data_IF_383334691820
#
_entry.id   IF_383334691820
#
_cell.length_a   1.000
_cell.length_b   1.000
_cell.length_c   1.000
_cell.angle_alpha   90.00
_cell.angle_beta   90.00
_cell.angle_gamma   90.00
#
_symmetry.space_group_name_H-M   'P 1'
#
loop_
_entity.id
_entity.type
_entity.pdbx_description
1 polymer ?
#
# COMPACT_ATOMS: atom_id res chain seq x y z
N UNK A 1 -7.22 -7.65 -18.37
CA UNK A 1 -7.81 -6.37 -18.60
C UNK A 1 -8.62 -5.31 -18.48
N UNK A 2 -9.77 -5.90 -18.39
CA UNK A 2 -10.53 -5.04 -17.38
C UNK A 2 -10.42 -4.77 -15.92
N UNK A 3 -10.10 -5.47 -15.30
CA UNK A 3 -10.19 -5.62 -13.72
C UNK A 3 -8.36 -4.50 -13.76
N UNK A 4 -7.36 -4.57 -14.57
CA UNK A 4 -6.11 -4.31 -14.65
C UNK A 4 -6.81 -2.82 -14.86
N UNK A 5 -7.59 -2.46 -15.95
CA UNK A 5 -8.16 -1.19 -15.96
C UNK A 5 -8.36 -0.57 -14.79
N UNK A 6 -9.61 -1.14 -14.24
CA UNK A 6 -10.12 -0.34 -12.91
C UNK A 6 -8.89 -0.45 -11.77
N UNK A 7 -8.09 -1.22 -11.53
CA UNK A 7 -7.12 -1.34 -10.10
C UNK A 7 -5.98 0.01 -10.48
N UNK A 8 -5.98 0.44 -12.00
CA UNK A 8 -4.72 1.38 -12.09
C UNK A 8 -5.21 2.76 -12.12
N UNK A 9 -6.78 2.57 -12.47
CA UNK A 9 -7.81 3.83 -12.51
C UNK A 9 -8.10 3.95 -10.69
N UNK A 10 -8.31 3.14 -10.34
CA UNK A 10 -8.26 3.49 -8.81
C UNK A 10 -6.83 3.67 -8.01
N UNK A 11 -5.64 2.75 -8.29
CA UNK A 11 -4.60 3.49 -7.92
C UNK A 11 -3.59 4.72 -8.57
N UNK A 12 -4.00 5.54 -9.45
CA UNK A 12 -3.45 6.76 -10.06
C UNK A 12 -4.85 7.81 -9.30
N UNK A 13 -5.97 7.17 -9.89
CA UNK A 13 -6.94 8.41 -9.34
C UNK A 13 -6.58 8.33 -7.58
N UNK A 14 -6.45 7.80 -6.49
CA UNK A 14 -6.04 7.57 -5.39
C UNK A 14 -4.83 8.76 -5.63
N UNK A 15 -3.84 8.24 -5.85
CA UNK A 15 -2.77 9.25 -5.62
C UNK A 15 -2.92 10.54 -6.14
N UNK A 16 -3.47 11.01 -7.18
CA UNK A 16 -3.61 12.16 -7.79
C UNK A 16 -4.85 13.24 -7.47
N UNK A 17 -5.94 12.46 -7.85
CA UNK A 17 -7.56 13.25 -7.42
C UNK A 17 -7.89 13.49 -5.73
N UNK A 18 -7.59 12.10 -4.98
CA UNK A 18 -7.84 12.29 -3.44
C UNK A 18 -7.50 13.57 -2.91
N UNK A 19 -5.72 13.70 -3.14
CA UNK A 19 -5.12 15.13 -3.08
C UNK A 19 -5.84 16.09 -2.89
N UNK A 20 -6.39 16.27 -3.64
CA UNK A 20 -6.97 17.93 -4.12
C UNK A 20 -8.16 17.83 -3.16
N UNK A 21 -8.83 16.30 -3.59
CA UNK A 21 -10.02 16.43 -2.43
C UNK A 21 -9.92 17.11 -1.17
N UNK A 22 -8.73 16.55 0.06
CA UNK A 22 -8.45 16.46 1.20
C UNK A 22 -7.89 17.85 1.35
N UNK A 23 -7.07 18.21 0.53
CA UNK A 23 -6.51 19.90 0.16
C UNK A 23 -8.21 20.58 0.42
N UNK A 24 -8.75 20.77 -0.65
CA UNK A 24 -9.76 20.78 -0.27
C UNK A 24 -10.80 21.13 1.14
N UNK A 25 -11.08 19.83 1.37
CA UNK A 25 -11.51 19.54 2.68
C UNK A 25 -11.21 19.88 4.07
N UNK A 26 -9.96 19.85 4.20
CA UNK A 26 -8.85 19.65 5.69
C UNK A 26 -7.84 21.61 5.39
N UNK A 27 -7.76 22.12 4.12
CA UNK A 27 -7.31 23.01 4.19
C UNK A 27 -8.16 24.57 2.93
N UNK A 28 -9.31 23.90 2.96
CA UNK A 28 -10.20 25.30 2.45
C UNK A 28 -9.29 26.88 2.30
N UNK A 29 -8.69 27.16 3.27
CA UNK A 29 -8.25 28.84 2.94
C UNK A 29 -6.53 28.30 1.68
N UNK A 30 -5.61 27.37 1.79
CA UNK A 30 -4.66 27.03 1.57
C UNK A 30 -4.83 25.53 0.15
N UNK A 31 -5.98 25.65 0.15
CA UNK A 31 -6.28 24.29 -0.64
C UNK A 31 -5.10 23.86 -1.50
N UNK A 32 -4.77 24.43 -2.62
CA UNK A 32 -4.12 24.51 -3.78
C UNK A 32 -2.43 24.02 -3.17
N UNK A 33 -2.41 24.71 -2.60
CA UNK A 33 -0.69 24.61 -1.48
C UNK A 33 -1.09 23.20 -1.06
N UNK A 34 -1.77 22.86 0.02
CA UNK A 34 -2.41 21.32 1.12
C UNK A 34 -2.06 20.66 -0.38
N UNK A 35 -3.31 20.59 -1.22
CA UNK A 35 -3.23 19.91 -2.68
C UNK A 35 -1.76 19.47 -3.06
N UNK A 36 -1.47 20.32 -3.43
CA UNK A 36 0.20 20.56 -3.86
C UNK A 36 1.54 19.64 -3.29
N UNK A 37 1.44 19.81 -2.15
CA UNK A 37 2.37 19.11 -1.23
C UNK A 37 1.89 18.12 -0.74
N UNK A 38 0.65 17.11 -0.66
CA UNK A 38 0.29 15.78 -0.98
C UNK A 38 0.28 15.35 -2.14
N UNK A 39 0.34 16.22 -3.41
CA UNK A 39 0.99 15.87 -4.33
C UNK A 39 2.30 15.21 -4.38
N UNK A 40 3.46 16.22 -3.80
CA UNK A 40 4.46 16.36 -3.98
C UNK A 40 5.08 15.01 -3.05
N UNK A 41 3.77 14.28 -1.77
CA UNK A 41 4.81 12.93 -1.39
C UNK A 41 4.67 12.16 -2.40
N UNK A 42 4.20 12.06 -3.41
CA UNK A 42 4.73 10.90 -4.43
C UNK A 42 6.04 10.39 -4.53
N UNK A 43 6.57 11.35 -3.78
CA UNK A 43 7.99 11.41 -3.73
C UNK A 43 8.75 10.41 -3.01
N UNK A 44 7.90 9.55 -2.09
CA UNK A 44 8.11 8.67 -1.42
C UNK A 44 8.60 7.12 -2.37
N UNK A 45 8.09 7.29 -3.44
CA UNK A 45 8.29 6.25 -4.54
C UNK A 45 9.42 5.98 -4.69
N UNK A 46 10.15 7.59 -4.61
CA UNK A 46 11.49 7.06 -4.88
C UNK A 46 12.46 6.12 -4.18
N UNK A 47 11.70 5.51 -3.01
CA UNK A 47 12.61 4.49 -2.01
C UNK A 47 12.87 2.88 -3.04
N UNK A 48 11.68 3.07 -4.14
CA UNK A 48 11.95 1.37 -5.06
C UNK A 48 13.19 1.27 -5.93
N UNK A 49 14.16 2.57 -6.04
CA UNK A 49 14.89 3.15 -6.63
C UNK A 49 15.99 2.05 -5.43
N UNK A 50 15.68 1.36 -4.44
CA UNK A 50 16.86 0.85 -3.55
C UNK A 50 16.17 -0.90 -3.83
N UNK A 51 15.60 -1.02 -4.55
CA UNK A 51 14.36 -2.41 -4.65
C UNK A 51 15.76 -3.16 -5.79
N UNK A 52 15.69 -4.86 -5.19
CA UNK A 52 16.12 -5.93 -6.15
C UNK A 52 15.22 -6.73 -6.59
N UNK A 53 14.58 -7.07 -7.92
CA UNK A 53 14.44 -5.84 -8.54
C UNK A 53 13.92 -4.07 -8.63
N UNK A 54 14.21 -3.48 -8.99
CA UNK A 54 14.15 -2.02 -9.47
C UNK A 54 12.20 -1.96 -9.43
N UNK A 55 12.10 -2.65 -10.88
CA UNK A 55 10.83 -2.83 -11.38
C UNK A 55 10.15 -4.23 -11.14
N UNK A 56 9.40 -4.29 -10.63
CA UNK A 56 8.39 -5.33 -10.37
C UNK A 56 6.90 -5.23 -10.65
N UNK A 57 5.69 -4.96 -11.67
CA UNK A 57 4.50 -5.11 -11.39
C UNK A 57 3.86 -6.09 -10.59
N UNK A 58 4.53 -7.17 -10.17
CA UNK A 58 3.42 -8.34 -9.72
C UNK A 58 3.88 -8.15 -8.48
N UNK A 59 4.82 -7.16 -7.36
CA UNK A 59 5.47 -7.11 -6.27
C UNK A 59 4.37 -6.10 -5.39
N UNK A 60 4.36 -6.06 -4.12
CA UNK A 60 3.64 -5.64 -3.14
C UNK A 60 5.04 -4.18 -2.27
N UNK A 61 4.56 -3.15 -2.96
CA UNK A 61 5.63 -2.19 -2.45
C UNK A 61 5.61 -2.04 -0.56
N UNK A 62 4.40 -2.03 -0.26
CA UNK A 62 3.96 -2.47 1.19
C UNK A 62 5.01 -3.44 1.89
N UNK A 63 5.90 -2.51 3.37
CA UNK A 63 6.99 -3.50 3.94
C UNK A 63 8.10 -3.66 3.36
N UNK A 64 8.35 -3.88 2.13
CA UNK A 64 9.52 -3.90 1.13
C UNK A 64 10.20 -2.91 1.31
N UNK A 65 9.81 -1.21 0.89
CA UNK A 65 11.08 -0.34 0.66
C UNK A 65 10.71 0.47 2.14
N UNK A 66 12.06 1.10 2.51
CA UNK A 66 12.07 2.24 3.84
C UNK A 66 11.04 2.87 4.21
N UNK A 67 10.22 3.81 3.35
CA UNK A 67 9.30 4.28 3.50
C UNK A 67 7.86 3.89 3.24
N UNK A 68 7.97 2.57 2.85
CA UNK A 68 7.00 1.64 2.91
C UNK A 68 6.82 1.01 3.87
N UNK A 69 7.48 1.18 4.90
CA UNK A 69 7.29 0.03 5.95
C UNK A 69 6.56 0.64 6.88
N UNK A 70 6.07 -0.09 7.77
CA UNK A 70 5.85 0.01 9.18
C UNK A 70 6.35 1.29 10.31
N UNK A 71 7.67 1.15 10.00
CA UNK A 71 8.38 2.06 10.58
C UNK A 71 7.81 3.74 10.02
N UNK A 72 8.09 3.69 8.43
CA UNK A 72 7.66 4.89 7.93
C UNK A 72 6.27 5.22 8.28
N UNK A 73 5.06 4.55 8.37
CA UNK A 73 4.13 4.88 8.49
C UNK A 73 3.90 5.45 10.16
N UNK A 74 4.85 4.77 11.01
CA UNK A 74 4.24 5.68 12.74
C UNK A 74 5.32 6.76 12.54
N UNK A 75 6.16 7.18 11.45
CA UNK A 75 6.77 8.29 11.45
C UNK A 75 5.79 9.60 10.73
N UNK A 76 4.80 8.97 10.09
CA UNK A 76 3.87 10.21 9.42
C UNK A 76 2.90 10.19 10.08
N UNK A 77 2.04 8.93 10.84
CA UNK A 77 1.42 9.19 12.05
C UNK A 77 1.64 10.35 13.36
N UNK A 78 2.87 10.64 13.54
CA UNK A 78 3.15 11.47 14.42
C UNK A 78 3.25 13.11 13.75
N UNK A 79 4.00 12.34 12.31
CA UNK A 79 3.46 14.08 11.90
C UNK A 79 2.54 14.88 11.85
N UNK A 80 1.43 13.68 11.62
CA UNK A 80 0.23 14.62 12.24
C UNK A 80 -0.12 15.37 13.41
N UNK A 81 0.26 15.04 14.63
CA UNK A 81 0.24 15.53 15.54
C UNK A 81 1.41 16.78 15.44
N UNK A 82 1.69 17.36 14.52
CA UNK A 82 2.57 18.58 14.88
C UNK A 82 1.77 19.53 14.22
N UNK A 83 2.45 20.83 15.14
CA UNK A 83 1.23 22.30 15.41
C UNK A 83 1.32 22.72 13.25
N UNK A 84 2.06 22.56 12.67
CA UNK A 84 2.50 23.56 11.41
C UNK A 84 1.36 22.23 10.68
N UNK A 85 0.32 22.97 10.08
CA UNK A 85 -0.80 22.65 8.99
C UNK A 85 0.27 22.01 7.70
N UNK A 86 1.05 22.71 7.41
CA UNK A 86 1.99 21.67 6.44
C UNK A 86 2.60 20.59 6.41
N UNK A 87 2.71 20.27 7.69
CA UNK A 87 3.40 19.04 8.12
C UNK A 87 2.75 18.01 8.30
N UNK A 88 1.65 18.58 8.91
CA UNK A 88 0.19 17.55 8.89
C UNK A 88 -0.36 17.24 7.23
N UNK A 89 -0.30 18.09 6.30
CA UNK A 89 -0.40 18.11 4.82
C UNK A 89 0.44 16.91 4.55
N UNK A 90 2.02 17.23 5.05
CA UNK A 90 2.85 15.80 4.41
C UNK A 90 2.43 14.59 4.72
N UNK A 91 1.79 14.83 6.23
CA UNK A 91 1.51 13.21 7.17
C UNK A 91 0.17 12.50 6.37
N UNK A 92 -0.47 13.65 6.27
CA UNK A 92 -1.71 13.10 5.34
C UNK A 92 -1.43 12.27 3.83
N UNK A 93 -0.55 13.00 3.24
CA UNK A 93 -0.51 13.02 1.50
C UNK A 93 0.83 11.29 1.70
N UNK A 94 1.47 11.21 2.63
CA UNK A 94 2.16 10.37 2.74
C UNK A 94 1.67 8.61 3.46
N UNK A 95 0.33 9.07 4.40
CA UNK A 95 0.03 7.77 5.12
C UNK A 95 -1.63 7.96 4.32
N UNK A 96 -1.65 8.71 3.10
CA UNK A 96 -2.66 8.27 2.38
C UNK A 96 -2.10 7.85 0.85
N UNK A 97 -0.94 7.80 0.75
CA UNK A 97 0.13 7.06 -0.30
C UNK A 97 -0.18 5.59 0.15
N UNK A 98 0.90 5.72 1.45
CA UNK A 98 0.86 3.69 1.82
C UNK A 98 -0.66 3.11 2.21
N UNK A 99 -1.83 3.75 2.00
CA UNK A 99 -3.51 3.31 1.97
C UNK A 99 -3.78 3.04 0.57
N UNK A 100 -3.39 3.92 -0.40
CA UNK A 100 -3.18 3.45 -1.54
C UNK A 100 -2.52 2.48 -2.17
N UNK A 101 -1.51 2.37 -1.92
CA UNK A 101 -0.35 1.60 -2.48
C UNK A 101 -1.06 0.10 -1.56
N UNK A 102 -1.82 -0.30 -0.17
CA UNK A 102 -2.12 -0.72 0.60
C UNK A 102 -3.31 -1.62 -0.48
N UNK A 103 -4.26 -0.78 -1.08
CA UNK A 103 -5.33 -0.86 -2.02
C UNK A 103 -4.89 -1.56 -3.29
N UNK A 104 -4.15 -1.30 -3.71
CA UNK A 104 -3.62 -1.74 -4.60
C UNK A 104 -2.83 -3.03 -4.50
N UNK A 105 -1.94 -3.33 -3.57
CA UNK A 105 -1.22 -5.25 -3.29
C UNK A 105 -2.83 -5.80 -3.17
N UNK A 106 -3.67 -5.24 -1.97
CA UNK A 106 -4.97 -6.16 -1.81
C UNK A 106 -6.08 -6.60 -2.93
N UNK A 107 -5.52 -5.82 -4.14
CA UNK A 107 -6.65 -6.06 -5.63
C UNK A 107 -5.83 -6.74 -6.11
N UNK A 108 -4.35 -6.74 -6.16
CA UNK A 108 -3.19 -7.37 -6.92
C UNK A 108 -3.21 -8.77 -6.30
N UNK A 109 -3.76 -9.36 -4.82
CA UNK A 109 -3.80 -10.18 -4.67
C UNK A 109 -5.12 -11.15 -4.92
N UNK A 110 -6.17 -10.14 -4.69
CA UNK A 110 -7.45 -10.81 -5.38
C UNK A 110 -7.46 -11.34 -7.27
N UNK A 111 -6.50 -10.52 -7.39
CA UNK A 111 -6.31 -10.70 -9.10
C UNK A 111 -5.92 -12.30 -9.04
N UNK A 112 -4.95 -12.70 -8.19
CA UNK A 112 -4.08 -13.81 -8.32
C UNK A 112 -4.83 -14.93 -7.87
N UNK A 113 -6.08 -14.78 -7.13
CA UNK A 113 -7.08 -15.76 -6.56
C UNK A 113 -7.90 -15.89 -7.34
N UNK A 114 -8.26 -15.01 -8.32
CA UNK A 114 -9.24 -15.18 -9.31
C UNK A 114 -8.52 -16.14 -10.41
N UNK A 115 -7.29 -15.81 -10.86
CA UNK A 115 -6.75 -16.05 -11.68
C UNK A 115 -6.21 -17.45 -11.57
N UNK A 116 -6.46 -18.37 -10.28
CA UNK A 116 -5.84 -19.44 -9.79
C UNK A 116 -6.70 -20.56 -10.52
N UNK A 117 -6.30 -21.45 -11.55
CA UNK A 117 -6.88 -22.00 -11.81
C UNK A 117 -7.59 -23.03 -10.44
N UNK A 118 -8.83 -23.61 -10.29
CA UNK A 118 -9.46 -24.61 -9.24
C UNK A 118 -8.52 -25.41 -9.10
N UNK A 119 -7.25 -25.75 -7.75
CA UNK A 119 -6.54 -26.71 -7.26
C UNK A 119 -7.18 -26.53 -6.22
N UNK A 120 -8.37 -25.89 -5.91
CA UNK A 120 -8.87 -26.40 -4.23
C UNK A 120 -9.99 -27.20 -4.41
N UNK A 121 -10.05 -28.24 -5.40
CA UNK A 121 -10.86 -29.33 -5.33
C UNK A 121 -10.05 -30.44 -5.18
N UNK A 122 -8.67 -30.70 -4.37
CA UNK A 122 -7.87 -31.65 -4.05
C UNK A 122 -7.31 -31.18 -2.58
N UNK A 123 -7.96 -29.83 -2.13
CA UNK A 123 -7.87 -29.94 -0.01
C UNK A 123 -9.06 -30.68 0.48
N UNK A 124 -9.27 -31.69 -0.09
CA UNK A 124 -10.62 -32.79 0.51
C UNK A 124 -9.39 -34.12 1.21
N UNK A 125 -8.56 -33.86 1.46
CA UNK A 125 -7.76 -35.34 1.85
C UNK A 125 -6.77 -34.96 3.05
N UNK A 126 -6.02 -34.05 3.59
CA UNK A 126 -5.33 -34.07 4.77
C UNK A 126 -5.81 -33.07 5.72
N UNK A 127 -6.93 -33.61 6.44
CA UNK A 127 -6.06 -33.67 8.26
C UNK A 127 -6.50 -34.54 8.25
N UNK A 128 -5.55 -35.24 8.99
CA UNK A 128 -4.77 -35.87 10.19
C UNK A 128 -4.92 -35.49 11.35
N UNK A 129 -6.20 -35.87 12.01
CA UNK A 129 -6.50 -35.89 13.50
C UNK A 129 -5.68 -37.30 13.81
N UNK A 130 -4.21 -37.04 14.77
CA UNK A 130 -3.70 -38.53 15.29
C UNK A 130 -2.56 -38.01 15.67
N UNK A 131 -2.36 -37.30 16.91
CA UNK A 131 -1.30 -37.34 17.94
C UNK A 131 0.48 -38.18 18.07
N UNK A 132 1.12 -38.17 18.72
CA UNK A 132 2.64 -37.74 18.41
C UNK A 132 3.45 -39.26 19.16
N UNK A 133 4.54 -39.52 18.02
CA UNK A 133 6.07 -40.02 18.57
C UNK A 133 7.27 -39.51 17.77
N UNK A 134 8.11 -38.95 18.67
CA UNK A 134 9.28 -39.35 18.69
C UNK A 134 10.11 -40.36 18.33
N UNK A 135 11.16 -40.25 17.44
CA UNK A 135 12.55 -40.17 17.76
C UNK A 135 13.33 -39.60 16.85
N UNK A 136 14.39 -39.02 17.90
CA UNK A 136 15.81 -38.36 17.36
C UNK A 136 17.00 -39.12 17.01
N UNK A 137 17.40 -38.79 16.95
CA UNK A 137 18.63 -38.52 15.53
C UNK A 137 19.67 -39.91 14.57
N UNK A 138 20.46 -40.02 13.59
CA UNK A 138 21.16 -40.38 13.62
C UNK A 138 22.21 -39.30 12.53
#
# INVERSE_FOLDING_TARGET
>A
MLFDIFRNFIHYGFHFLMPIAFGYLFWRKNWKLAALIMIATMAIDLDHLLADPIFDPERCGIGFHPLHSFWAAVVYVVLLFMPSWKLKAIAVGCLFHLFTDSVDCYMGSLKKEMNSPITLSLVTEQCPLGMPNIKKPQ
#
